data_IF_998812756213
#
_entry.id   IF_998812756213
#
_cell.length_a   1.000
_cell.length_b   1.000
_cell.length_c   1.000
_cell.angle_alpha   90.00
_cell.angle_beta   90.00
_cell.angle_gamma   90.00
#
_symmetry.space_group_name_H-M   'P 1'
#
loop_
_entity.id
_entity.type
_entity.pdbx_description
1 polymer ?
#
# COMPACT_ATOMS: atom_id res chain seq x y z
N UNK A 1 10.49 4.54 15.17
CA UNK A 1 10.41 6.10 14.12
C UNK A 1 10.99 6.12 12.42
N UNK A 2 10.02 7.22 11.94
CA UNK A 2 10.10 7.11 10.48
C UNK A 2 10.91 7.98 10.50
N UNK A 3 11.49 7.83 9.07
CA UNK A 3 12.35 8.97 8.64
C UNK A 3 11.42 9.65 7.29
N UNK A 4 11.36 10.80 7.14
CA UNK A 4 10.48 11.61 6.36
C UNK A 4 11.81 12.26 5.47
N UNK A 5 11.63 12.24 4.04
CA UNK A 5 12.47 13.18 3.18
C UNK A 5 11.43 13.86 2.17
N UNK A 6 11.42 15.04 2.50
CA UNK A 6 10.17 16.05 1.79
C UNK A 6 10.86 17.28 1.67
N UNK A 7 10.29 18.32 0.89
CA UNK A 7 10.81 19.74 0.64
C UNK A 7 10.72 19.95 2.28
N UNK A 8 11.29 21.14 2.52
CA UNK A 8 11.26 21.90 3.48
C UNK A 8 10.07 22.85 3.89
N UNK A 9 8.98 22.92 3.13
CA UNK A 9 7.15 23.16 3.12
C UNK A 9 6.90 22.30 3.95
N UNK A 10 6.96 20.68 3.82
CA UNK A 10 5.72 19.60 4.19
C UNK A 10 6.35 19.78 5.85
N UNK A 11 7.43 20.37 6.29
CA UNK A 11 8.16 19.66 7.74
C UNK A 11 6.94 19.63 8.54
N UNK A 12 6.52 21.01 8.65
CA UNK A 12 5.35 20.86 9.70
C UNK A 12 4.04 20.35 9.78
N UNK A 13 3.31 20.38 8.35
CA UNK A 13 2.38 19.38 8.35
C UNK A 13 2.21 18.00 8.76
N UNK A 14 3.46 17.23 8.02
CA UNK A 14 3.89 15.98 8.16
C UNK A 14 4.11 15.50 9.52
N UNK A 15 4.90 16.19 10.18
CA UNK A 15 5.35 16.05 11.69
C UNK A 15 3.65 15.88 12.65
N UNK A 16 3.82 17.26 12.20
CA UNK A 16 2.50 17.47 13.28
C UNK A 16 1.31 16.15 13.18
N UNK A 17 0.74 15.74 11.50
CA UNK A 17 0.20 15.19 11.50
C UNK A 17 0.32 13.77 12.59
N UNK A 18 1.13 13.01 12.12
CA UNK A 18 2.43 11.80 12.10
C UNK A 18 2.12 11.50 13.84
N UNK A 19 2.82 12.86 13.97
CA UNK A 19 3.02 12.83 15.54
C UNK A 19 1.44 12.83 16.31
N UNK A 20 0.77 13.40 15.95
CA UNK A 20 -0.93 13.32 16.33
C UNK A 20 -1.59 11.89 16.08
N UNK A 21 -1.17 10.96 15.04
CA UNK A 21 -1.30 9.70 14.93
C UNK A 21 -0.37 8.65 15.56
N UNK A 22 0.40 8.85 16.71
CA UNK A 22 1.41 8.08 17.65
C UNK A 22 2.23 7.76 16.26
N UNK A 23 2.60 8.65 15.25
CA UNK A 23 4.30 7.86 14.04
C UNK A 23 5.19 8.58 14.67
N UNK A 24 5.76 8.59 15.53
CA UNK A 24 6.63 9.17 15.23
C UNK A 24 7.96 9.26 14.38
N UNK A 25 8.41 10.41 14.04
CA UNK A 25 8.98 10.81 12.99
C UNK A 25 10.19 11.92 12.60
N UNK A 26 11.18 11.50 12.40
CA UNK A 26 12.05 12.81 12.28
C UNK A 26 12.51 12.81 10.37
N UNK A 27 12.00 14.29 10.30
CA UNK A 27 12.46 15.11 9.00
C UNK A 27 14.14 15.60 8.83
N UNK A 28 13.91 14.90 7.42
CA UNK A 28 15.47 15.27 6.76
C UNK A 28 14.81 15.94 5.19
N UNK A 29 15.88 17.39 5.07
CA UNK A 29 15.04 17.51 3.47
C UNK A 29 15.51 16.69 2.26
N UNK A 30 14.82 16.62 1.44
CA UNK A 30 14.66 15.56 0.79
C UNK A 30 15.83 15.85 -0.67
N UNK A 31 16.64 14.75 -0.86
CA UNK A 31 17.38 15.29 -1.79
C UNK A 31 17.05 15.91 -3.52
N UNK A 32 17.58 16.71 -4.39
CA UNK A 32 16.88 16.87 -5.19
C UNK A 32 17.02 15.62 -6.33
N UNK A 33 16.05 15.65 -7.19
CA UNK A 33 16.27 14.34 -8.04
C UNK A 33 17.77 14.26 -8.91
N UNK A 34 17.94 13.30 -8.92
CA UNK A 34 18.92 13.39 -9.82
C UNK A 34 18.61 11.72 -11.08
N UNK A 35 19.23 11.87 -12.08
CA UNK A 35 19.21 11.32 -13.32
C UNK A 35 19.56 9.68 -12.68
N UNK A 36 18.59 8.78 -13.02
CA UNK A 36 18.88 7.54 -12.85
C UNK A 36 17.92 6.33 -11.97
N UNK A 37 17.80 5.17 -11.41
CA UNK A 37 16.69 4.27 -10.96
C UNK A 37 16.60 4.34 -9.49
N UNK A 38 17.68 5.62 -9.30
CA UNK A 38 17.53 5.89 -7.71
C UNK A 38 17.40 7.53 -7.44
N UNK A 39 16.47 8.23 -8.28
CA UNK A 39 17.09 9.47 -8.15
C UNK A 39 17.36 9.94 -6.76
N UNK A 40 16.93 9.57 -5.68
CA UNK A 40 16.66 10.51 -4.37
C UNK A 40 17.63 9.20 -3.53
N UNK A 41 18.49 8.98 -4.14
CA UNK A 41 19.71 8.11 -3.48
C UNK A 41 19.39 6.96 -1.98
N UNK A 42 18.23 6.69 -1.82
CA UNK A 42 17.35 5.96 -0.95
C UNK A 42 18.46 4.74 -0.52
N UNK A 43 19.48 4.32 -1.60
CA UNK A 43 20.02 3.23 -1.12
C UNK A 43 21.30 3.55 -0.40
N UNK A 44 21.47 4.54 -0.72
CA UNK A 44 22.97 5.42 0.48
C UNK A 44 22.35 5.79 1.70
N UNK A 45 21.22 6.38 1.75
CA UNK A 45 20.13 7.02 2.83
C UNK A 45 19.64 6.10 3.49
N UNK A 46 19.08 5.07 3.11
CA UNK A 46 19.09 3.60 3.97
C UNK A 46 19.79 3.08 4.93
N UNK A 47 21.12 2.97 3.92
CA UNK A 47 22.09 2.16 4.79
C UNK A 47 22.78 3.14 5.87
N UNK A 48 22.78 4.29 5.76
CA UNK A 48 22.70 5.36 7.31
C UNK A 48 21.99 5.19 8.00
N UNK A 49 21.24 4.99 7.41
CA UNK A 49 20.12 4.74 8.67
C UNK A 49 19.26 3.67 8.79
N UNK A 50 19.86 2.82 8.79
CA UNK A 50 20.39 1.08 9.27
C UNK A 50 20.46 1.05 10.88
N UNK A 51 19.35 0.65 11.33
CA UNK A 51 19.07 0.27 12.92
C UNK A 51 18.42 1.46 13.66
N UNK A 52 18.50 2.70 12.57
CA UNK A 52 17.90 3.94 12.92
C UNK A 52 16.54 4.36 13.20
N UNK A 53 16.07 3.96 11.92
CA UNK A 53 14.71 3.93 11.49
C UNK A 53 13.88 2.49 11.34
N UNK A 54 12.90 2.71 11.21
CA UNK A 54 11.80 1.37 11.26
C UNK A 54 11.29 1.37 9.79
N UNK A 55 11.42 2.88 8.62
CA UNK A 55 11.32 2.61 7.25
C UNK A 55 11.23 4.13 7.06
N UNK A 56 11.13 4.51 5.77
CA UNK A 56 11.62 5.91 4.58
C UNK A 56 9.92 6.39 4.68
N UNK A 57 9.71 7.54 4.40
CA UNK A 57 8.42 8.18 3.87
C UNK A 57 9.01 9.32 3.05
N UNK A 58 9.29 8.82 1.38
CA UNK A 58 9.81 10.01 0.59
C UNK A 58 8.15 10.89 0.11
N UNK A 59 8.18 11.96 0.10
CA UNK A 59 7.37 13.22 -1.19
C UNK A 59 7.64 13.20 -1.89
N UNK A 60 7.32 12.73 -3.09
CA UNK A 60 8.04 12.63 -4.67
C UNK A 60 6.89 13.63 -5.21
N UNK A 61 7.66 14.33 -6.40
CA UNK A 61 6.85 15.43 -6.98
C UNK A 61 5.57 14.47 -8.02
N UNK A 62 4.38 14.85 -8.25
CA UNK A 62 3.35 14.58 -8.56
C UNK A 62 3.29 13.84 -9.85
N UNK A 63 4.60 14.39 -10.83
CA UNK A 63 4.28 14.03 -12.24
C UNK A 63 5.35 12.93 -12.33
N UNK A 64 5.91 12.49 -11.38
CA UNK A 64 6.61 11.15 -11.06
C UNK A 64 5.73 9.29 -11.24
N UNK A 65 6.33 8.56 -11.47
CA UNK A 65 5.48 7.40 -11.28
C UNK A 65 6.58 6.77 -10.26
N UNK A 66 5.80 5.52 -9.53
CA UNK A 66 6.21 4.98 -8.32
C UNK A 66 7.47 4.56 -9.04
N UNK A 67 7.30 4.12 -10.11
CA UNK A 67 8.33 2.73 -10.45
C UNK A 67 9.88 3.25 -10.84
N UNK A 68 9.55 4.86 -10.72
CA UNK A 68 10.93 6.06 -11.51
C UNK A 68 11.21 6.36 -10.07
N UNK A 69 10.60 6.55 -9.08
CA UNK A 69 11.17 7.10 -7.54
C UNK A 69 11.87 6.28 -6.57
N UNK A 70 11.06 4.95 -6.90
CA UNK A 70 11.72 3.94 -5.82
C UNK A 70 11.98 2.80 -6.51
N UNK A 71 13.22 2.30 -6.53
CA UNK A 71 13.72 0.97 -6.93
C UNK A 71 12.98 -0.59 -6.74
N UNK A 72 12.12 0.02 -5.13
CA UNK A 72 11.56 -1.47 -4.95
C UNK A 72 10.34 -0.82 -3.77
N UNK A 73 9.56 -1.97 -3.15
CA UNK A 73 9.23 -1.31 -1.67
C UNK A 73 10.16 -1.55 -0.82
N UNK A 74 11.22 -2.21 -0.73
CA UNK A 74 12.07 -2.09 0.76
C UNK A 74 13.80 -1.54 -0.62
N UNK A 75 13.86 -0.45 0.45
CA UNK A 75 15.62 -1.01 0.01
C UNK A 75 16.72 -0.33 0.93
N UNK A 76 17.69 -1.76 1.00
CA UNK A 76 18.52 -1.38 1.93
C UNK A 76 18.44 -2.36 3.20
N UNK A 77 17.02 -3.46 3.05
CA UNK A 77 16.32 -3.14 4.43
C UNK A 77 15.74 -2.65 4.94
N UNK A 78 15.46 -1.43 4.36
CA UNK A 78 14.22 -0.71 4.75
C UNK A 78 12.94 -0.65 4.11
N UNK A 79 11.56 -0.55 4.82
CA UNK A 79 10.42 -0.49 3.89
C UNK A 79 10.45 1.20 3.55
N UNK A 80 9.94 1.40 1.99
CA UNK A 80 9.83 2.65 1.31
C UNK A 80 8.52 2.73 1.44
N UNK A 81 7.97 3.84 1.66
CA UNK A 81 6.35 4.54 1.26
C UNK A 81 6.62 5.64 0.53
N UNK A 82 5.92 6.00 -0.01
CA UNK A 82 5.93 7.20 -0.97
C UNK A 82 4.77 7.72 -1.41
N UNK A 83 4.82 9.20 -1.05
CA UNK A 83 3.50 10.26 -1.81
C UNK A 83 4.09 10.94 -2.85
N UNK A 84 2.82 11.29 -3.30
CA UNK A 84 2.93 12.58 -4.60
C UNK A 84 2.46 13.56 -4.00
N UNK A 85 3.04 15.19 -4.07
CA UNK A 85 2.60 16.32 -3.72
C UNK A 85 3.30 17.47 -4.19
N UNK A 86 2.54 18.19 -5.04
CA UNK A 86 3.56 19.70 -5.20
C UNK A 86 3.79 20.49 -4.31
N UNK A 87 2.33 20.26 -3.35
CA UNK A 87 2.60 21.20 -2.00
C UNK A 87 1.82 21.11 -0.80
N UNK A 88 1.74 20.93 0.66
CA UNK A 88 1.75 20.07 1.49
C UNK A 88 -0.16 20.55 1.53
N UNK A 89 -1.08 21.61 1.42
CA UNK A 89 -2.52 20.97 1.19
C UNK A 89 -3.00 20.12 0.03
N UNK A 90 -1.75 19.65 -0.67
CA UNK A 90 -2.36 18.79 -1.68
C UNK A 90 -2.37 17.15 -0.60
N UNK A 91 -1.71 16.96 0.58
CA UNK A 91 -1.65 15.83 1.11
C UNK A 91 -2.90 16.07 2.40
N UNK A 92 -3.17 17.08 2.09
CA UNK A 92 -4.31 17.76 3.38
C UNK A 92 -5.17 15.94 3.78
N UNK A 93 -6.08 15.22 2.62
CA UNK A 93 -6.99 14.33 2.71
C UNK A 93 -6.49 12.98 3.23
N UNK A 94 -4.96 12.54 3.12
CA UNK A 94 -4.25 11.73 3.59
C UNK A 94 -4.23 11.87 4.78
N UNK A 95 -3.15 13.32 5.78
CA UNK A 95 -2.95 13.30 6.61
C UNK A 95 -4.66 13.22 7.78
N UNK A 96 -5.47 13.55 7.30
CA UNK A 96 -6.58 13.69 8.06
C UNK A 96 -6.75 11.96 8.32
N UNK A 97 -7.09 11.00 6.91
CA UNK A 97 -6.85 9.96 7.49
C UNK A 97 -5.89 9.50 8.21
N UNK A 98 -4.71 9.68 7.81
CA UNK A 98 -3.53 8.76 8.42
C UNK A 98 -4.05 9.33 10.54
N UNK A 99 -4.65 10.35 10.58
CA UNK A 99 -5.01 10.83 12.10
C UNK A 99 -5.66 10.19 12.53
N UNK A 100 -7.50 10.31 11.93
CA UNK A 100 -8.32 9.66 11.83
C UNK A 100 -7.94 7.86 12.08
N UNK A 101 -6.94 7.14 11.69
CA UNK A 101 -6.70 6.36 11.95
C UNK A 101 -5.84 5.79 12.31
N UNK A 102 -4.80 6.33 13.05
CA UNK A 102 -4.22 6.27 14.68
C UNK A 102 -4.80 6.69 15.60
N UNK A 103 -6.48 7.03 15.43
CA UNK A 103 -6.81 6.71 16.64
C UNK A 103 -7.78 5.61 16.95
N UNK A 104 -7.58 4.28 15.85
CA UNK A 104 -8.50 3.19 15.87
C UNK A 104 -7.86 2.90 16.46
N UNK A 105 -8.20 1.45 17.27
CA UNK A 105 -7.59 0.58 18.07
C UNK A 105 -7.24 -0.92 17.29
N UNK A 106 -8.29 -0.86 16.58
CA UNK A 106 -8.30 -2.31 15.53
C UNK A 106 -9.67 -1.94 14.32
N UNK A 107 -9.52 -2.87 13.70
CA UNK A 107 -10.54 -2.55 12.56
C UNK A 107 -10.37 -4.70 11.75
N UNK A 108 -11.53 -4.89 11.54
CA UNK A 108 -11.56 -6.16 10.55
C UNK A 108 -10.27 -6.23 9.12
N UNK A 109 -10.09 -7.67 8.92
CA UNK A 109 -8.77 -8.04 7.80
C UNK A 109 -10.00 -8.41 6.71
N UNK A 110 -10.11 -7.82 5.56
CA UNK A 110 -10.92 -7.93 4.73
C UNK A 110 -10.10 -8.67 3.61
N UNK A 111 -10.75 -9.61 2.92
CA UNK A 111 -10.08 -10.28 2.01
C UNK A 111 -11.14 -10.34 0.80
N UNK A 112 -10.46 -9.91 -1.10
CA UNK A 112 -11.58 -9.54 -1.70
C UNK A 112 -11.42 -10.42 -2.79
N UNK A 113 -12.18 -10.99 -3.63
CA UNK A 113 -11.29 -12.00 -4.76
C UNK A 113 -12.23 -11.38 -6.19
N UNK A 114 -11.87 -11.44 -7.01
CA UNK A 114 -12.90 -11.29 -8.35
C UNK A 114 -13.50 -13.00 -8.73
N UNK A 115 -14.34 -13.05 -9.65
CA UNK A 115 -15.27 -14.04 -9.49
C UNK A 115 -14.64 -15.32 -10.12
N UNK A 116 -13.50 -15.05 -10.95
CA UNK A 116 -12.56 -15.92 -11.19
C UNK A 116 -12.04 -17.13 -10.61
N UNK A 117 -12.40 -18.59 -10.50
CA UNK A 117 -12.24 -19.71 -9.09
C UNK A 117 -11.01 -19.41 -8.79
N UNK A 118 -9.79 -19.24 -9.82
CA UNK A 118 -7.95 -19.03 -9.67
C UNK A 118 -7.77 -18.05 -8.61
N UNK A 119 -8.84 -16.84 -8.69
CA UNK A 119 -8.90 -15.72 -7.81
C UNK A 119 -9.25 -15.69 -6.32
N UNK A 120 -10.53 -16.72 -6.54
CA UNK A 120 -11.32 -17.09 -5.32
C UNK A 120 -10.13 -18.21 -4.49
N UNK A 121 -9.47 -18.86 -5.15
CA UNK A 121 -8.22 -20.23 -4.00
C UNK A 121 -7.34 -19.35 -3.74
N UNK A 122 -7.30 -18.07 -4.36
CA UNK A 122 -5.70 -16.89 -4.11
C UNK A 122 -6.40 -16.54 -2.78
N UNK A 123 -7.24 -16.21 -2.43
CA UNK A 123 -8.55 -15.25 -1.76
C UNK A 123 -8.67 -16.30 -0.63
N UNK A 124 -9.04 -17.48 -0.81
CA UNK A 124 -9.40 -18.33 0.30
C UNK A 124 -7.90 -18.87 1.13
N UNK A 125 -6.76 -19.01 0.81
CA UNK A 125 -5.34 -19.11 0.75
C UNK A 125 -5.33 -18.02 2.05
N UNK A 126 -4.86 -16.81 1.17
CA UNK A 126 -4.75 -15.80 1.98
C UNK A 126 -5.71 -15.54 3.90
N UNK A 127 -6.86 -16.34 3.33
CA UNK A 127 -7.76 -15.50 4.02
C UNK A 127 -6.99 -16.99 5.27
N UNK A 128 -6.90 -17.92 5.22
CA UNK A 128 -6.75 -19.01 6.03
C UNK A 128 -5.41 -18.67 7.17
N UNK A 129 -4.33 -17.69 5.92
CA UNK A 129 -3.09 -17.08 6.95
C UNK A 129 -3.40 -15.93 7.71
N UNK A 130 -4.55 -15.12 7.25
CA UNK A 130 -5.15 -14.20 8.29
C UNK A 130 -5.40 -14.36 9.30
N UNK A 131 -6.92 -15.39 9.31
CA UNK A 131 -7.61 -15.90 10.17
C UNK A 131 -6.63 -17.07 11.20
N UNK A 132 -5.10 -17.29 11.15
CA UNK A 132 -4.61 -18.20 12.04
C UNK A 132 -4.13 -16.57 12.79
N UNK A 133 -4.00 -15.67 12.70
CA UNK A 133 -3.45 -14.44 13.32
C UNK A 133 -4.58 -13.67 13.79
N UNK A 134 -5.45 -13.54 13.32
CA UNK A 134 -6.82 -12.67 13.66
C UNK A 134 -7.83 -13.39 13.40
N UNK A 135 -8.39 -14.24 14.48
CA UNK A 135 -9.81 -15.56 14.26
C UNK A 135 -10.63 -14.15 14.58
N UNK A 136 -11.79 -14.55 13.95
CA UNK A 136 -12.83 -13.86 14.18
C UNK A 136 -12.65 -12.59 13.58
N UNK A 137 -11.50 -11.82 13.05
CA UNK A 137 -11.57 -10.46 12.46
C UNK A 137 -11.47 -11.08 10.93
N UNK A 138 -11.29 -11.75 10.85
CA UNK A 138 -10.82 -12.14 9.16
C UNK A 138 -12.27 -12.39 8.49
N UNK A 139 -12.47 -11.81 7.54
CA UNK A 139 -13.90 -11.17 6.32
C UNK A 139 -13.58 -11.62 4.92
N UNK A 140 -14.20 -12.31 4.13
CA UNK A 140 -14.02 -12.82 2.82
C UNK A 140 -15.14 -11.62 2.16
N UNK A 141 -14.83 -11.38 1.51
CA UNK A 141 -15.80 -10.19 0.53
C UNK A 141 -15.90 -10.54 -1.01
N UNK A 142 -15.87 -12.22 -1.59
CA UNK A 142 -15.82 -12.40 -2.78
C UNK A 142 -16.69 -11.97 -3.77
N UNK A 143 -16.33 -12.06 -5.01
CA UNK A 143 -17.19 -11.73 -6.02
C UNK A 143 -18.49 -12.42 -6.66
N UNK A 144 -18.06 -13.47 -6.21
CA UNK A 144 -19.29 -14.53 -6.32
C UNK A 144 -20.38 -14.72 -5.27
N UNK A 145 -20.31 -13.92 -4.26
CA UNK A 145 -20.96 -13.24 -3.23
C UNK A 145 -21.20 -12.10 -2.90
N UNK A 146 -20.68 -11.12 -3.69
CA UNK A 146 -20.85 -9.60 -3.23
C UNK A 146 -20.75 -8.72 -4.52
N UNK A 147 -21.97 -7.91 -5.00
CA UNK A 147 -22.00 -6.76 -5.90
C UNK A 147 -20.60 -5.25 -5.60
N UNK A 148 -20.48 -4.73 -6.71
CA UNK A 148 -19.92 -3.59 -6.27
C UNK A 148 -20.60 -2.47 -5.54
N UNK A 149 -21.90 -1.99 -5.01
CA UNK A 149 -22.18 -1.89 -4.20
C UNK A 149 -22.45 -2.14 -2.74
N UNK A 150 -22.16 -3.51 -2.32
CA UNK A 150 -22.20 -3.74 -1.28
C UNK A 150 -20.20 -4.00 -1.18
N UNK A 151 -20.09 -4.19 -1.90
CA UNK A 151 -18.85 -4.32 -1.91
C UNK A 151 -17.74 -2.73 -1.17
N UNK A 152 -18.37 -1.95 -2.04
CA UNK A 152 -17.60 -0.21 -1.69
C UNK A 152 -18.60 -0.32 -0.54
N UNK A 153 -19.43 -0.31 0.04
CA UNK A 153 -19.58 0.06 1.27
C UNK A 153 -19.33 -0.63 2.60
N UNK A 154 -18.66 -1.79 2.42
CA UNK A 154 -18.17 -2.15 3.14
C UNK A 154 -16.52 -2.13 3.66
N UNK A 155 -16.16 -1.46 2.16
CA UNK A 155 -14.55 -0.89 1.80
C UNK A 155 -14.75 0.26 2.93
N UNK A 156 -15.72 1.01 2.66
CA UNK A 156 -16.23 2.37 2.81
C UNK A 156 -16.37 2.31 4.76
N UNK A 157 -16.53 1.46 5.51
CA UNK A 157 -16.57 0.77 6.99
C UNK A 157 -14.75 0.77 7.31
N UNK A 158 -14.13 1.24 6.38
CA UNK A 158 -12.38 1.55 7.09
C UNK A 158 -12.32 0.17 7.53
N UNK A 159 -11.48 -1.24 6.66
CA UNK A 159 -11.11 -2.14 7.34
C UNK A 159 -9.49 -1.77 7.48
N UNK A 160 -9.01 -2.34 8.71
CA UNK A 160 -7.48 -2.36 8.84
C UNK A 160 -6.66 -3.14 7.84
N UNK A 161 -6.96 -3.90 6.55
CA UNK A 161 -6.24 -4.78 5.53
C UNK A 161 -7.44 -4.70 4.94
N UNK A 162 -7.20 -4.58 3.35
CA UNK A 162 -8.46 -4.85 2.32
C UNK A 162 -7.35 -5.63 1.32
N UNK A 163 -7.09 -6.96 0.98
CA UNK A 163 -6.46 -7.51 0.62
C UNK A 163 -7.11 -8.29 -0.78
N UNK A 164 -6.71 -7.60 -1.72
CA UNK A 164 -7.86 -7.62 -3.46
C UNK A 164 -6.85 -8.85 -4.22
N UNK A 165 -7.44 -9.78 -4.62
CA UNK A 165 -6.74 -10.57 -5.54
C UNK A 165 -7.90 -10.90 -6.90
N UNK A 166 -7.01 -10.33 -8.21
CA UNK A 166 -8.14 -10.35 -9.30
C UNK A 166 -7.41 -9.26 -9.98
N UNK A 167 -7.97 -9.17 -11.33
CA UNK A 167 -7.81 -7.84 -12.36
C UNK A 167 -7.18 -6.67 -11.72
N UNK A 168 -6.51 -5.90 -12.31
CA UNK A 168 -6.34 -4.69 -11.75
C UNK A 168 -6.07 -3.59 -13.41
N UNK A 169 -6.34 -2.27 -12.95
CA UNK A 169 -6.06 -1.25 -14.36
C UNK A 169 -5.69 -0.05 -13.43
N UNK A 170 -5.18 0.49 -14.41
CA UNK A 170 -4.52 2.32 -13.45
C UNK A 170 -6.07 2.90 -13.05
N UNK A 171 -6.93 2.46 -13.07
CA UNK A 171 -8.30 3.35 -12.82
C UNK A 171 -8.93 2.55 -12.08
N UNK A 172 -8.65 1.28 -11.81
CA UNK A 172 -9.62 -0.12 -10.90
C UNK A 172 -9.09 -0.96 -10.80
N UNK A 173 -9.86 -1.94 -10.29
CA UNK A 173 -10.22 -3.49 -10.25
C UNK A 173 -11.02 -4.07 -11.33
N UNK A 174 -10.68 -5.07 -11.59
CA UNK A 174 -11.65 -5.81 -12.52
C UNK A 174 -13.09 -6.28 -11.85
N UNK A 175 -12.91 -6.77 -10.97
CA UNK A 175 -13.63 -7.40 -9.92
C UNK A 175 -14.63 -7.09 -9.65
N UNK A 176 -15.96 -7.61 -9.22
CA UNK A 176 -16.82 -6.88 -8.88
C UNK A 176 -18.12 -6.36 -10.13
N UNK A 177 -17.85 -6.64 -11.52
CA UNK A 177 -18.35 -5.87 -12.67
C UNK A 177 -17.42 -4.58 -12.96
N UNK A 178 -16.41 -4.64 -12.54
CA UNK A 178 -15.21 -3.27 -12.54
C UNK A 178 -15.75 -1.98 -11.55
N UNK A 179 -14.52 -2.04 -10.32
CA UNK A 179 -14.61 -0.76 -9.41
C UNK A 179 -13.50 0.00 -9.83
N UNK A 180 -14.38 1.13 -10.74
CA UNK A 180 -12.77 2.22 -10.51
C UNK A 180 -13.03 3.90 -9.85
N UNK A 181 -12.46 4.45 -10.17
CA UNK A 181 -12.60 6.09 -9.27
C UNK A 181 -13.58 6.97 -8.89
N UNK A 182 -14.52 6.76 -10.01
CA UNK A 182 -15.64 7.32 -10.23
C UNK A 182 -16.99 6.49 -9.20
N UNK A 183 -16.95 5.69 -9.11
CA UNK A 183 -17.82 4.46 -8.37
C UNK A 183 -17.27 4.62 -6.67
N UNK A 184 -15.96 4.39 -6.54
CA UNK A 184 -15.19 4.86 -5.34
C UNK A 184 -15.41 6.82 -4.78
N UNK A 185 -15.39 7.51 -6.12
CA UNK A 185 -16.18 8.90 -5.78
C UNK A 185 -17.33 9.12 -5.43
N UNK A 186 -18.65 8.14 -5.98
CA UNK A 186 -19.79 8.42 -5.86
C UNK A 186 -20.25 7.87 -4.30
N UNK A 187 -19.35 7.33 -3.22
CA UNK A 187 -19.26 6.70 -2.14
C UNK A 187 -18.84 7.84 -1.37
N UNK A 188 -19.48 8.29 -1.04
CA UNK A 188 -19.83 9.53 0.26
C UNK A 188 -19.31 9.38 1.35
N UNK A 189 -19.67 8.89 2.39
CA UNK A 189 -19.01 8.56 3.48
C UNK A 189 -18.26 7.43 3.04
N UNK A 190 -17.14 7.51 4.19
CA UNK A 190 -15.97 6.95 3.84
C UNK A 190 -14.64 7.10 4.90
N UNK A 191 -14.71 6.02 5.82
CA UNK A 191 -13.42 5.69 6.43
C UNK A 191 -12.10 4.75 5.68
N UNK A 192 -11.11 5.76 6.43
CA UNK A 192 -9.64 5.45 5.89
C UNK A 192 -9.63 3.81 6.46
N UNK A 193 -9.74 2.88 5.20
CA UNK A 193 -8.68 1.96 5.33
C UNK A 193 -7.53 1.87 5.67
N UNK A 194 -6.76 0.99 6.54
CA UNK A 194 -5.72 0.75 7.08
C UNK A 194 -4.95 0.47 5.72
N UNK A 195 -4.77 -0.14 5.64
CA UNK A 195 -3.72 -0.75 4.04
C UNK A 195 -4.34 -1.67 2.75
N UNK A 196 -4.60 -1.06 1.34
CA UNK A 196 -5.38 -1.91 0.68
C UNK A 196 -4.00 -2.23 -0.42
N UNK A 197 -3.49 -3.64 -0.09
CA UNK A 197 -3.26 -4.58 -0.71
C UNK A 197 -3.59 -5.22 -1.51
N UNK A 198 -3.61 -4.58 -2.95
CA UNK A 198 -3.93 -5.03 -4.53
C UNK A 198 -2.90 -5.87 -5.21
N UNK A 199 -3.24 -7.39 -4.93
CA UNK A 199 -2.62 -8.29 -5.26
C UNK A 199 -3.06 -8.38 -7.11
N UNK A 200 -2.62 -7.35 -8.04
CA UNK A 200 -3.25 -7.07 -9.53
C UNK A 200 -2.35 -6.58 -10.03
N UNK A 201 -2.62 -6.88 -11.54
CA UNK A 201 -1.45 -5.70 -12.25
C UNK A 201 -1.94 -4.41 -12.37
N UNK A 202 -0.99 -3.13 -13.03
CA UNK A 202 -0.63 -1.99 -12.93
C UNK A 202 -1.92 -0.95 -12.20
N UNK A 203 -2.21 -1.42 -10.87
CA UNK A 203 -3.27 -0.61 -10.02
C UNK A 203 -1.97 0.74 -9.84
N UNK A 204 -0.95 0.90 -9.43
CA UNK A 204 0.03 1.71 -9.38
C UNK A 204 0.78 2.56 -11.09
N UNK A 205 0.12 1.89 -11.80
CA UNK A 205 0.14 2.23 -13.49
C UNK A 205 -0.24 3.95 -13.57
N UNK A 206 0.28 4.95 -14.48
CA UNK A 206 -0.58 6.18 -14.55
C UNK A 206 -1.87 6.28 -15.65
N UNK A 207 -2.56 6.45 -15.46
CA UNK A 207 -3.73 6.21 -15.83
C UNK A 207 -3.40 7.41 -17.01
N UNK A 208 -4.38 7.55 -17.95
CA UNK A 208 -4.56 8.59 -19.37
C UNK A 208 -4.74 10.12 -18.68
N UNK A 209 -5.91 9.94 -17.64
CA UNK A 209 -6.35 11.32 -16.80
C UNK A 209 -6.02 12.03 -15.61
N UNK A 210 -4.01 11.22 -15.45
CA UNK A 210 -3.37 11.76 -14.51
C UNK A 210 -3.87 10.56 -13.08
N UNK A 211 -2.17 10.09 -12.51
CA UNK A 211 -2.33 9.62 -11.09
C UNK A 211 -2.72 7.95 -11.71
N UNK A 212 -2.90 6.83 -10.75
CA UNK A 212 -3.11 5.92 -10.88
C UNK A 212 -3.94 5.15 -9.70
N UNK A 213 -5.12 4.01 -9.96
CA UNK A 213 -5.99 4.14 -8.50
C UNK A 213 -5.56 3.45 -7.12
N UNK A 214 -4.38 3.28 -7.40
CA UNK A 214 -3.41 3.14 -5.96
C UNK A 214 -3.31 4.71 -5.38
N UNK A 215 -2.70 5.49 -5.81
CA UNK A 215 -2.61 7.05 -5.65
C UNK A 215 -3.88 7.92 -5.33
N UNK A 216 -4.71 7.35 -6.30
CA UNK A 216 -6.46 7.84 -5.53
C UNK A 216 -6.37 7.66 -4.41
N UNK A 217 -6.25 6.36 -4.11
CA UNK A 217 -6.96 6.12 -2.93
C UNK A 217 -5.85 6.49 -2.09
N UNK A 218 -4.74 6.64 -1.54
CA UNK A 218 -3.89 7.46 -1.11
C UNK A 218 -4.52 9.10 -0.84
N UNK A 219 -4.19 9.11 -1.79
CA UNK A 219 -4.65 11.07 -1.98
C UNK A 219 -5.23 11.46 -1.75
N UNK A 220 -6.70 10.97 -1.60
CA UNK A 220 -8.15 11.20 -1.46
C UNK A 220 -8.16 10.26 -0.02
N UNK A 221 -7.35 10.31 0.92
CA UNK A 221 -7.33 9.99 2.21
C UNK A 221 -8.56 8.38 2.67
N UNK A 222 -8.86 7.69 1.38
CA UNK A 222 -9.69 6.53 1.37
C UNK A 222 -8.48 5.69 1.86
N UNK A 223 -7.31 5.37 1.56
CA UNK A 223 -6.57 4.38 2.43
C UNK A 223 -5.30 5.05 2.98
N UNK A 224 -4.90 4.50 4.24
CA UNK A 224 -3.37 5.46 4.67
C UNK A 224 -2.30 5.28 4.08
N UNK A 225 -2.81 3.61 3.61
CA UNK A 225 -1.63 2.95 2.94
C UNK A 225 -1.97 2.02 1.64
N UNK A 226 -0.75 1.90 0.67
CA UNK A 226 -1.46 1.03 -0.73
C UNK A 226 -0.61 0.05 -0.88
N UNK A 227 -0.33 -0.70 -1.21
CA UNK A 227 0.55 -2.08 -1.72
C UNK A 227 -0.06 -2.98 -2.95
N UNK A 228 0.33 -2.38 -4.27
CA UNK A 228 -0.07 -2.41 -5.57
C UNK A 228 1.23 -2.90 -6.59
N UNK A 229 1.16 -2.94 -7.85
CA UNK A 229 2.10 -3.41 -8.94
C UNK A 229 2.26 -2.25 -9.60
N UNK A 230 3.22 -1.72 -10.53
CA UNK A 230 3.65 -0.55 -11.25
C UNK A 230 3.81 -1.27 -12.85
N UNK A 231 3.20 -2.34 -12.82
CA UNK A 231 3.33 -3.15 -14.23
C UNK A 231 2.27 -4.16 -14.34
N UNK A 232 2.22 -4.56 -15.47
CA UNK A 232 1.73 -6.06 -15.52
C UNK A 232 2.45 -7.50 -14.85
N UNK A 233 1.67 -8.31 -14.40
CA UNK A 233 2.29 -9.21 -13.39
C UNK A 233 2.05 -10.46 -14.12
N UNK A 234 2.79 -11.36 -14.13
CA UNK A 234 2.28 -12.78 -14.55
C UNK A 234 1.58 -13.51 -13.34
N UNK A 235 0.24 -14.29 -13.21
CA UNK A 235 -0.56 -14.60 -12.74
C UNK A 235 0.09 -15.98 -12.16
N UNK A 236 0.94 -16.68 -12.44
CA UNK A 236 1.62 -17.79 -11.57
C UNK A 236 3.23 -17.11 -10.59
N UNK A 237 3.37 -15.99 -11.02
CA UNK A 237 4.48 -15.34 -10.84
C UNK A 237 3.54 -14.63 -9.14
N UNK A 238 2.60 -13.86 -9.52
CA UNK A 238 1.72 -12.83 -8.94
C UNK A 238 0.81 -14.03 -7.64
N UNK A 239 0.57 -15.42 -7.91
CA UNK A 239 0.09 -16.26 -7.08
C UNK A 239 1.30 -16.84 -6.00
N UNK A 240 2.64 -16.85 -6.45
CA UNK A 240 3.75 -17.65 -5.62
C UNK A 240 3.92 -16.33 -4.76
N UNK A 241 4.04 -14.97 -5.16
CA UNK A 241 3.85 -14.27 -4.09
C UNK A 241 2.87 -13.93 -3.38
N UNK A 242 1.63 -13.77 -3.50
CA UNK A 242 0.42 -14.36 -2.56
C UNK A 242 0.41 -14.65 -1.70
N UNK A 243 1.35 -16.12 -1.86
CA UNK A 243 1.42 -17.29 -1.19
C UNK A 243 2.39 -17.03 -0.07
N UNK A 244 3.62 -16.28 -0.43
CA UNK A 244 4.87 -15.63 0.38
C UNK A 244 4.08 -15.16 1.05
N UNK A 245 3.51 -13.89 0.59
CA UNK A 245 2.93 -12.67 1.41
C UNK A 245 1.99 -13.18 2.95
N UNK A 246 1.47 -14.14 2.42
CA UNK A 246 0.26 -15.00 3.29
C UNK A 246 0.99 -15.71 4.60
N UNK A 247 2.01 -16.25 4.07
CA UNK A 247 2.79 -17.13 4.89
C UNK A 247 3.81 -16.36 5.88
N UNK A 248 4.26 -15.16 5.53
CA UNK A 248 4.90 -14.08 5.85
C UNK A 248 4.36 -13.19 7.36
N UNK A 249 2.86 -12.72 6.97
CA UNK A 249 1.61 -12.55 7.91
C UNK A 249 1.32 -13.48 9.17
N UNK A 250 1.55 -14.56 8.83
CA UNK A 250 1.20 -15.59 9.75
C UNK A 250 2.32 -16.40 10.63
N UNK A 251 3.57 -16.17 10.10
CA UNK A 251 4.71 -16.05 11.01
C UNK A 251 5.14 -14.81 11.71
N UNK A 252 5.50 -13.92 11.08
CA UNK A 252 5.93 -12.59 11.51
C UNK A 252 4.58 -12.10 12.24
N UNK A 253 3.35 -11.93 12.32
CA UNK A 253 2.32 -11.52 13.02
C UNK A 253 2.89 -9.58 13.15
N UNK A 254 2.56 -8.84 11.45
CA UNK A 254 3.28 -7.84 11.48
C UNK A 254 2.58 -6.81 12.20
N UNK A 255 3.10 -6.46 13.11
CA UNK A 255 2.61 -5.06 13.76
C UNK A 255 2.37 -3.79 12.65
N UNK A 256 2.72 -3.55 11.61
CA UNK A 256 2.35 -2.85 10.62
C UNK A 256 3.09 -3.44 9.56
N UNK A 257 2.24 -2.78 8.16
CA UNK A 257 3.30 -2.68 7.03
C UNK A 257 4.26 -2.64 6.26
N UNK A 258 5.24 -1.52 7.09
CA UNK A 258 6.98 -1.87 6.89
C UNK A 258 7.11 -3.13 7.29
N UNK A 259 7.13 -4.32 8.26
CA UNK A 259 7.82 -4.57 8.81
C UNK A 259 7.34 -6.13 7.87
N UNK A 260 5.54 -6.40 7.47
CA UNK A 260 5.25 -7.23 7.15
C UNK A 260 5.81 -7.33 5.22
N UNK A 261 6.14 -6.22 4.67
CA UNK A 261 7.21 -5.84 2.92
C UNK A 261 8.26 -6.16 3.47
N UNK A 262 9.27 -5.95 4.67
CA UNK A 262 10.47 -6.93 4.78
C UNK A 262 10.66 -8.01 4.68
N UNK A 263 9.74 -8.81 5.79
CA UNK A 263 9.57 -10.07 5.89
C UNK A 263 9.49 -10.72 4.44
N UNK A 264 8.29 -10.22 3.87
CA UNK A 264 7.83 -10.76 2.31
C UNK A 264 9.95 -10.64 1.14
N UNK A 265 10.31 -9.34 1.59
CA UNK A 265 11.24 -9.34 0.51
C UNK A 265 12.82 -9.64 1.01
N UNK A 266 12.85 -10.01 2.51
CA UNK A 266 13.70 -10.75 3.31
C UNK A 266 13.57 -12.19 2.69
N UNK A 267 12.28 -13.05 2.45
CA UNK A 267 12.14 -14.75 2.29
C UNK A 267 12.02 -14.85 0.48
N UNK A 268 12.26 -13.87 -0.34
CA UNK A 268 12.72 -13.86 -1.38
C UNK A 268 14.00 -14.42 -1.93
N UNK A 269 13.51 -15.94 -3.02
CA UNK A 269 14.96 -16.45 -3.55
C UNK A 269 15.06 -15.26 -5.09
N UNK A 270 15.96 -15.17 -4.93
CA UNK A 270 16.36 -14.31 -6.72
C UNK A 270 15.94 -15.16 -7.49
N UNK A 271 15.32 -14.64 -8.87
CA UNK A 271 14.77 -15.45 -10.25
C UNK A 271 13.71 -16.32 -9.91
N UNK A 272 13.17 -16.51 -7.99
CA UNK A 272 11.94 -17.30 -8.39
C UNK A 272 10.77 -16.08 -8.70
N UNK A 273 9.52 -17.22 -9.13
CA UNK A 273 8.31 -16.28 -9.43
C UNK A 273 7.95 -14.91 -8.76
N UNK A 274 7.79 -15.51 -7.13
CA UNK A 274 7.35 -14.45 -6.39
C UNK A 274 8.24 -13.50 -6.26
N UNK A 275 9.60 -13.28 -6.41
CA UNK A 275 10.34 -12.57 -6.53
C UNK A 275 10.34 -11.59 -7.74
N UNK A 276 10.25 -12.09 -9.01
CA UNK A 276 10.07 -11.71 -10.51
C UNK A 276 8.42 -10.81 -10.03
N UNK A 277 7.88 -11.11 -9.28
CA UNK A 277 6.56 -10.46 -8.78
C UNK A 277 6.74 -9.38 -8.03
N UNK A 278 7.39 -8.93 -6.95
CA UNK A 278 7.59 -8.65 -5.99
C UNK A 278 8.22 -7.30 -6.34
N UNK A 279 9.49 -7.52 -7.76
CA UNK A 279 9.60 -6.36 -8.29
C UNK A 279 9.02 -5.20 -8.91
N UNK A 280 7.50 -5.54 -9.29
CA UNK A 280 6.81 -4.58 -9.47
C UNK A 280 6.13 -3.74 -8.74
N UNK A 281 6.24 -4.11 -7.49
CA UNK A 281 5.43 -3.76 -6.18
C UNK A 281 5.95 -2.74 -5.97
N UNK A 282 5.17 -1.77 -5.11
CA UNK A 282 5.22 -0.54 -4.62
C UNK A 282 4.28 -0.24 -3.74
N UNK A 283 5.40 0.68 -2.49
CA UNK A 283 4.07 0.88 -1.50
C UNK A 283 3.83 2.39 -1.32
N UNK A 284 3.03 3.19 -1.11
CA UNK A 284 2.29 3.86 -1.08
C UNK A 284 1.92 4.59 0.46
N UNK A 285 2.11 6.02 0.85
CA UNK A 285 1.86 5.76 2.16
C UNK A 285 2.91 5.70 3.08
N UNK A 286 2.69 5.84 4.81
CA UNK A 286 3.55 5.54 5.57
C UNK A 286 3.49 3.82 5.92
N UNK A 287 5.01 3.33 5.78
CA UNK A 287 5.19 2.10 6.08
C UNK A 287 5.21 1.81 7.66
N UNK A 288 5.06 2.49 8.46
CA UNK A 288 4.89 2.04 10.09
C UNK A 288 3.28 2.09 10.36
N UNK A 289 2.55 2.35 9.52
CA UNK A 289 1.08 2.34 9.46
C UNK A 289 0.60 1.16 10.15
N UNK A 290 -0.06 0.54 11.18
CA UNK A 290 -0.07 -0.26 11.30
C UNK A 290 -1.24 -1.22 11.26
N UNK A 291 -1.34 -2.76 11.03
CA UNK A 291 -2.30 -3.51 10.81
C UNK A 291 -3.03 -4.47 10.94
#
# INVERSE_FOLDING_TARGET
MLALFAPSSFRRPLVEALGAAGLPAVFHRRPEPGDGGDPFHLEALARRLAGHAGGVLLVAPPHRSPRTVVPGPVVGGLPVGVLFAREPGALSPWLEAVVQWGRRACGPQAVLAAWEEHYLRLGRGFARHLRAVCPGRTITWFADRLNRPAMLERLAGGPALAAYFGHGHSDGLGGYHGVYREHVEAQGAWRPCGVFAAWACDTLVQARGGGSFGRFLVGSGRAVGFLGSTAAVRTPDNAALVELAGTCFERMRPANLGRWVCAIDAALVPGSPAWRAWRTYRLLGAPSQPL
#
